data_IF_190837996111
#
_entry.id   IF_190837996111
#
_cell.length_a   1.000
_cell.length_b   1.000
_cell.length_c   1.000
_cell.angle_alpha   90.00
_cell.angle_beta   90.00
_cell.angle_gamma   90.00
#
_symmetry.space_group_name_H-M   'P 1'
#
loop_
_entity.id
_entity.type
_entity.pdbx_description
1 polymer ?
#
# COMPACT_ATOMS: atom_id res chain seq x y z
N UNK A 1 -38.01 -1.31 26.25
CA UNK A 1 -36.85 -2.24 26.81
C UNK A 1 -35.96 -2.62 25.35
N UNK A 2 -35.15 -2.95 25.19
CA UNK A 2 -34.92 -3.75 24.31
C UNK A 2 -35.44 -5.09 24.15
N UNK A 3 -35.71 -5.84 22.79
CA UNK A 3 -36.43 -7.00 22.43
C UNK A 3 -35.45 -8.15 22.62
N UNK A 4 -35.76 -9.02 23.68
CA UNK A 4 -34.35 -10.08 23.97
C UNK A 4 -34.12 -10.96 22.82
N UNK A 5 -34.98 -10.90 21.77
CA UNK A 5 -34.82 -11.47 20.81
C UNK A 5 -33.86 -10.96 19.77
N UNK A 6 -34.10 -9.49 19.58
CA UNK A 6 -32.94 -8.60 18.81
C UNK A 6 -31.34 -8.95 19.66
N UNK A 7 -31.62 -8.52 20.50
CA UNK A 7 -30.30 -8.72 21.85
C UNK A 7 -29.52 -10.30 21.19
N UNK A 8 -30.39 -11.27 21.36
CA UNK A 8 -29.83 -12.67 21.30
C UNK A 8 -29.52 -13.05 20.02
N UNK A 9 -30.03 -12.23 18.63
CA UNK A 9 -29.47 -12.06 17.16
C UNK A 9 -28.02 -11.18 16.80
N UNK A 10 -28.14 -9.88 17.79
CA UNK A 10 -26.57 -9.11 17.43
C UNK A 10 -25.78 -9.87 18.15
N UNK A 11 -25.93 -10.85 19.14
CA UNK A 11 -24.81 -11.41 20.07
C UNK A 11 -24.09 -12.76 18.78
N UNK A 12 -25.25 -13.69 17.92
CA UNK A 12 -24.82 -14.34 17.23
C UNK A 12 -24.50 -13.55 15.96
N UNK A 13 -24.70 -12.29 15.61
CA UNK A 13 -24.09 -11.89 14.28
C UNK A 13 -22.52 -11.30 14.84
N UNK A 14 -21.92 -10.58 16.04
CA UNK A 14 -21.24 -10.74 16.17
C UNK A 14 -19.93 -11.18 16.77
N UNK A 15 -20.72 -12.88 17.25
CA UNK A 15 -19.92 -13.79 17.23
C UNK A 15 -19.71 -14.92 15.44
N UNK A 16 -19.97 -14.75 14.91
CA UNK A 16 -20.52 -14.83 13.40
C UNK A 16 -19.03 -13.67 12.46
N UNK A 17 -19.08 -12.36 12.74
CA UNK A 17 -18.08 -11.53 12.76
C UNK A 17 -16.82 -11.86 13.41
N UNK A 18 -16.38 -11.99 14.62
CA UNK A 18 -15.21 -12.32 15.64
C UNK A 18 -14.85 -13.52 14.32
N UNK A 19 -15.88 -14.73 14.26
CA UNK A 19 -14.75 -15.86 13.41
C UNK A 19 -14.40 -15.34 12.61
N UNK A 20 -15.25 -14.45 11.20
CA UNK A 20 -14.39 -14.43 10.55
C UNK A 20 -13.19 -13.58 10.23
N UNK A 21 -13.15 -12.29 11.34
CA UNK A 21 -11.93 -11.22 11.65
C UNK A 21 -10.82 -12.04 11.63
N UNK A 22 -11.02 -13.22 12.52
CA UNK A 22 -10.13 -14.01 13.15
C UNK A 22 -9.46 -14.91 12.13
N UNK A 23 -10.19 -15.76 10.98
CA UNK A 23 -9.82 -16.13 9.87
C UNK A 23 -8.72 -15.40 8.95
N UNK A 24 -9.39 -14.03 8.98
CA UNK A 24 -8.82 -13.16 7.87
C UNK A 24 -7.72 -12.62 8.78
N UNK A 25 -7.52 -12.29 9.74
CA UNK A 25 -6.24 -12.57 10.44
C UNK A 25 -4.88 -13.53 10.50
N UNK A 26 -5.51 -14.69 10.76
CA UNK A 26 -4.40 -16.09 10.16
C UNK A 26 -3.71 -15.88 8.96
N UNK A 27 -5.08 -15.89 7.82
CA UNK A 27 -4.84 -15.68 6.15
C UNK A 27 -3.54 -14.45 5.68
N UNK A 28 -4.27 -13.36 6.79
CA UNK A 28 -2.94 -11.86 6.08
C UNK A 28 -1.59 -12.63 7.14
N UNK A 29 -1.45 -13.18 7.98
CA UNK A 29 -0.56 -13.71 8.42
C UNK A 29 0.13 -14.74 7.61
N UNK A 30 -0.16 -15.32 7.10
CA UNK A 30 0.06 -16.52 5.96
C UNK A 30 0.69 -15.85 5.13
N UNK A 31 0.26 -14.71 4.34
CA UNK A 31 0.15 -14.20 3.26
C UNK A 31 1.43 -13.01 3.82
N UNK A 32 1.34 -12.32 4.63
CA UNK A 32 2.76 -11.70 5.21
C UNK A 32 3.87 -12.04 5.28
N UNK A 33 3.70 -13.23 6.02
CA UNK A 33 5.44 -14.49 5.85
C UNK A 33 6.06 -14.61 4.00
N UNK A 34 4.80 -15.14 3.61
CA UNK A 34 5.38 -14.96 1.52
C UNK A 34 5.96 -13.89 1.05
N UNK A 35 5.46 -13.03 1.61
CA UNK A 35 5.73 -11.33 1.27
C UNK A 35 7.06 -10.84 1.68
N UNK A 36 7.12 -11.11 2.75
CA UNK A 36 8.13 -11.13 3.90
C UNK A 36 9.16 -11.81 3.14
N UNK A 37 9.24 -13.20 2.81
CA UNK A 37 10.24 -13.78 2.20
C UNK A 37 10.47 -13.55 0.86
N UNK A 38 9.74 -13.29 -0.22
CA UNK A 38 10.05 -12.73 -1.20
C UNK A 38 10.57 -11.34 -1.15
N UNK A 39 10.62 -10.54 -0.15
CA UNK A 39 11.00 -9.11 -0.02
C UNK A 39 12.40 -9.25 -0.30
N UNK A 40 12.75 -10.87 1.03
CA UNK A 40 13.76 -10.65 1.12
C UNK A 40 15.19 -11.82 0.34
N UNK A 41 14.39 -12.23 -0.67
CA UNK A 41 15.41 -12.83 -1.50
C UNK A 41 15.54 -11.78 -3.00
N UNK A 42 14.66 -10.62 -2.78
CA UNK A 42 14.95 -9.60 -3.76
C UNK A 42 15.97 -8.54 -3.36
N UNK A 43 16.03 -8.36 -2.37
CA UNK A 43 17.13 -7.47 -1.59
C UNK A 43 18.56 -7.58 -1.93
N UNK A 44 19.36 -8.67 -2.22
CA UNK A 44 20.97 -8.97 -2.72
C UNK A 44 20.85 -8.52 -4.25
N UNK A 45 20.04 -8.82 -4.98
CA UNK A 45 19.50 -8.43 -6.42
C UNK A 45 19.47 -6.68 -6.49
N UNK A 46 18.85 -6.17 -5.76
CA UNK A 46 18.46 -4.47 -5.35
C UNK A 46 19.52 -3.79 -5.05
N UNK A 47 20.30 -4.43 -3.61
CA UNK A 47 21.32 -3.66 -3.36
C UNK A 47 22.40 -3.52 -4.74
N UNK A 48 22.84 -4.75 -4.94
CA UNK A 48 24.04 -5.10 -6.00
C UNK A 48 23.74 -4.25 -7.09
N UNK A 49 22.65 -4.56 -7.71
CA UNK A 49 21.78 -3.74 -8.76
C UNK A 49 22.47 -1.92 -8.28
N UNK A 50 21.86 -1.07 -7.50
CA UNK A 50 21.40 -0.22 -7.23
C UNK A 50 23.59 0.27 -6.84
N UNK A 51 24.27 -0.43 -6.58
CA UNK A 51 25.66 -0.18 -6.20
C UNK A 51 26.16 -0.16 -7.52
N UNK A 52 25.89 -0.73 -8.70
CA UNK A 52 26.71 -0.51 -9.92
C UNK A 52 26.37 0.40 -10.04
N UNK A 53 24.66 0.91 -9.99
CA UNK A 53 24.71 2.06 -10.89
C UNK A 53 24.53 3.50 -10.22
N UNK A 54 24.92 2.98 -8.77
CA UNK A 54 25.72 4.26 -8.11
C UNK A 54 27.20 4.74 -8.97
N UNK A 55 27.61 3.35 -9.20
CA UNK A 55 28.89 3.71 -9.77
C UNK A 55 28.99 3.76 -11.48
N UNK A 56 27.68 3.79 -11.91
CA UNK A 56 28.12 4.11 -13.53
C UNK A 56 27.52 5.54 -13.46
N UNK A 57 26.37 6.20 -12.81
CA UNK A 57 25.59 7.42 -12.70
C UNK A 57 26.94 8.86 -12.05
N UNK A 58 27.84 8.26 -11.05
CA UNK A 58 29.25 8.45 -10.65
C UNK A 58 29.80 9.15 -11.87
N UNK A 59 30.26 8.21 -12.96
CA UNK A 59 31.06 8.06 -13.95
C UNK A 59 30.45 8.79 -15.32
N UNK A 60 29.11 8.58 -15.22
CA UNK A 60 28.26 9.04 -16.98
C UNK A 60 27.83 10.47 -16.50
N UNK A 61 28.39 11.47 -15.21
CA UNK A 61 27.74 12.17 -14.79
C UNK A 61 28.11 14.09 -15.59
N UNK A 62 28.41 13.50 -17.22
CA UNK A 62 29.11 14.59 -18.35
C UNK A 62 27.50 14.83 -19.36
N UNK A 63 27.99 16.06 -20.27
CA UNK A 63 27.33 16.15 -21.67
C UNK A 63 26.98 14.88 -22.14
N UNK A 64 25.75 14.68 -22.22
CA UNK A 64 25.29 13.18 -23.22
C UNK A 64 24.82 12.06 -22.02
N UNK A 65 24.70 12.52 -20.67
CA UNK A 65 24.60 11.31 -19.90
C UNK A 65 22.91 11.38 -20.52
N UNK A 66 22.19 9.54 -20.63
CA UNK A 66 20.65 9.37 -20.90
C UNK A 66 19.79 10.33 -19.77
N UNK A 67 18.63 10.91 -20.61
CA UNK A 67 17.54 11.80 -20.26
C UNK A 67 16.74 10.82 -18.64
N UNK A 68 17.20 9.17 -18.49
CA UNK A 68 16.47 8.64 -17.36
C UNK A 68 17.77 9.09 -16.10
N UNK A 69 18.07 9.76 -16.53
CA UNK A 69 19.69 10.14 -15.21
C UNK A 69 19.73 11.34 -15.03
N UNK A 70 19.81 12.13 -16.15
CA UNK A 70 20.03 13.72 -16.40
C UNK A 70 19.03 14.50 -16.38
N UNK A 71 17.87 13.73 -16.50
CA UNK A 71 16.66 14.45 -16.40
C UNK A 71 16.24 15.08 -17.88
N UNK A 72 14.86 15.61 -18.16
CA UNK A 72 14.78 16.62 -19.38
C UNK A 72 15.27 17.80 -19.10
N UNK A 73 15.72 18.63 -18.54
CA UNK A 73 16.61 19.79 -18.10
C UNK A 73 15.24 20.55 -18.37
N UNK A 74 13.74 19.93 -17.74
CA UNK A 74 12.40 20.41 -17.20
C UNK A 74 12.07 19.88 -15.77
N UNK A 75 11.14 20.78 -15.20
CA UNK A 75 10.58 20.12 -13.30
C UNK A 75 9.44 20.64 -14.01
N UNK A 76 8.24 20.86 -14.69
CA UNK A 76 7.11 21.13 -14.48
C UNK A 76 6.29 20.16 -14.66
N UNK A 77 6.52 19.17 -14.82
CA UNK A 77 5.36 18.00 -15.03
C UNK A 77 5.57 16.90 -14.64
N UNK A 78 4.88 16.70 -13.32
CA UNK A 78 4.84 15.34 -12.40
C UNK A 78 4.24 14.30 -12.25
N UNK A 79 4.55 13.12 -12.92
CA UNK A 79 4.20 11.65 -12.34
C UNK A 79 4.23 11.12 -11.40
N UNK A 80 2.41 11.20 -10.29
CA UNK A 80 2.79 10.19 -9.23
C UNK A 80 2.12 9.28 -9.70
N UNK A 81 2.80 8.00 -8.97
CA UNK A 81 2.35 6.63 -9.35
C UNK A 81 1.90 6.04 -8.04
N UNK A 82 1.14 5.94 -7.62
CA UNK A 82 0.21 5.52 -6.18
C UNK A 82 -0.12 4.23 -6.25
N UNK A 83 0.58 3.47 -5.48
CA UNK A 83 0.62 1.97 -5.07
C UNK A 83 -0.37 1.56 -4.02
N UNK A 84 -1.25 1.33 -3.78
CA UNK A 84 -2.58 0.59 -2.93
C UNK A 84 -2.80 -0.71 -3.06
N UNK A 85 -3.97 -0.64 -1.94
CA UNK A 85 -4.38 -2.33 -1.97
C UNK A 85 -5.40 -2.57 -3.30
N UNK A 86 -5.91 -3.57 -3.81
CA UNK A 86 -7.00 -3.38 -4.61
C UNK A 86 -8.76 -3.72 -3.28
N UNK A 87 -8.26 -4.26 -2.32
CA UNK A 87 -9.22 -4.63 -1.21
C UNK A 87 -9.13 -3.65 -0.07
N UNK A 88 -9.84 -3.56 0.82
CA UNK A 88 -10.15 -3.00 1.76
C UNK A 88 -9.53 -3.71 2.85
N UNK A 89 -10.04 -3.04 4.62
CA UNK A 89 -10.01 -4.03 5.78
C UNK A 89 -8.55 -4.14 5.66
N UNK A 90 -7.54 -3.15 5.56
CA UNK A 90 -5.98 -2.98 5.92
C UNK A 90 -5.89 -1.76 6.70
N UNK A 91 -6.52 -1.15 7.66
CA UNK A 91 -6.52 0.18 8.21
C UNK A 91 -6.45 1.38 7.82
N UNK A 92 -5.40 1.97 8.27
CA UNK A 92 -4.94 3.10 8.35
C UNK A 92 -4.03 3.11 6.29
N UNK A 93 -3.70 1.89 6.16
CA UNK A 93 -2.80 1.35 4.96
C UNK A 93 -3.13 2.08 3.62
N UNK A 94 -4.30 2.28 2.87
CA UNK A 94 -4.66 3.23 2.09
C UNK A 94 -5.11 4.77 1.53
N UNK A 95 -5.44 4.95 3.26
CA UNK A 95 -5.56 6.16 3.53
C UNK A 95 -4.68 7.11 3.61
N UNK A 96 -3.14 6.61 4.41
CA UNK A 96 -2.03 6.99 4.46
C UNK A 96 -1.14 7.76 3.28
N UNK A 97 -1.10 5.96 2.54
CA UNK A 97 -0.32 6.54 1.34
C UNK A 97 -1.17 7.53 0.68
N UNK A 98 -2.47 7.52 -0.14
CA UNK A 98 -3.50 8.09 -0.49
C UNK A 98 -3.21 9.93 0.16
N UNK A 99 -2.87 10.00 1.12
CA UNK A 99 -2.58 11.54 2.20
C UNK A 99 -1.64 11.84 1.43
N UNK A 100 -0.38 10.91 1.64
CA UNK A 100 0.90 11.69 1.26
C UNK A 100 1.21 12.04 -0.15
N UNK A 101 0.09 11.26 -0.89
CA UNK A 101 0.50 11.73 -2.97
C UNK A 101 -0.49 12.67 -2.81
N UNK A 102 -1.51 13.27 -2.05
CA UNK A 102 -2.34 14.00 -2.19
C UNK A 102 -1.97 15.87 -1.49
N UNK A 103 -0.91 15.36 -0.49
CA UNK A 103 0.27 15.79 0.24
C UNK A 103 0.73 16.61 -0.68
N UNK A 104 1.71 15.93 -1.27
CA UNK A 104 2.39 16.12 -2.13
C UNK A 104 2.22 16.65 -3.91
N UNK A 105 0.82 16.28 -4.26
CA UNK A 105 0.44 16.93 -5.24
C UNK A 105 -0.53 18.93 -5.33
N UNK A 106 -0.58 18.69 -4.09
CA UNK A 106 -1.10 20.08 -3.31
C UNK A 106 0.09 21.09 -3.43
N UNK A 107 0.99 20.31 -3.32
CA UNK A 107 2.45 21.02 -2.70
C UNK A 107 3.17 21.58 -4.29
N UNK A 108 3.39 20.44 -5.27
CA UNK A 108 3.60 20.57 -6.43
C UNK A 108 2.68 21.68 -7.26
N UNK A 109 1.56 21.38 -7.22
CA UNK A 109 0.24 22.05 -7.45
C UNK A 109 0.46 23.96 -7.26
N UNK A 110 0.64 23.88 -5.92
CA UNK A 110 1.26 25.63 -5.37
C UNK A 110 2.23 26.14 -5.83
N UNK A 111 3.76 25.15 -6.61
CA UNK A 111 4.83 25.64 -6.71
C UNK A 111 4.59 25.68 -8.53
N UNK A 112 3.20 26.02 -9.06
CA UNK A 112 2.73 25.97 -10.64
C UNK A 112 2.64 24.66 -11.27
N UNK A 113 3.05 23.86 -10.89
CA UNK A 113 3.52 22.88 -11.73
C UNK A 113 2.09 21.51 -12.31
N UNK A 114 2.53 21.14 -13.18
CA UNK A 114 1.38 19.82 -13.61
C UNK A 114 1.77 19.25 -12.77
N UNK A 115 0.58 18.65 -12.27
CA UNK A 115 0.41 16.65 -11.77
C UNK A 115 -0.24 16.13 -12.80
N UNK A 116 0.45 14.49 -12.78
CA UNK A 116 -0.14 13.99 -13.80
C UNK A 116 -0.08 12.62 -12.88
N UNK A 117 -1.36 11.39 -12.35
CA UNK A 117 -1.62 10.42 -11.56
C UNK A 117 -1.88 9.23 -12.49
N UNK A 118 -1.15 8.09 -11.87
CA UNK A 118 -1.19 7.25 -12.59
C UNK A 118 -1.39 6.10 -11.54
N UNK A 119 -2.25 5.60 -11.55
CA UNK A 119 -3.00 4.86 -10.07
C UNK A 119 -2.72 3.06 -10.30
N UNK A 120 -1.69 2.47 -9.33
CA UNK A 120 -2.04 1.30 -8.86
C UNK A 120 -2.55 0.35 -7.71
N UNK A 121 -4.07 -0.23 -8.26
CA UNK A 121 -4.50 -0.84 -6.95
C UNK A 121 -6.15 0.44 -7.16
N UNK A 122 -6.98 -0.22 -6.68
CA UNK A 122 -8.74 0.50 -6.63
C UNK A 122 -8.51 0.98 -5.56
N UNK A 123 -8.24 0.90 -4.72
CA UNK A 123 -8.40 1.55 -3.39
C UNK A 123 -7.99 3.15 -2.92
N UNK A 124 -6.65 3.04 -4.02
CA UNK A 124 -5.72 4.42 -4.13
C UNK A 124 -6.90 5.32 -4.93
N UNK A 125 -6.55 4.69 -5.91
CA UNK A 125 -8.17 5.18 -6.91
C UNK A 125 -9.19 5.90 -6.34
N UNK A 126 -10.02 5.23 -5.46
CA UNK A 126 -10.79 5.43 -5.03
C UNK A 126 -10.98 6.60 -3.47
N UNK A 127 -10.14 6.56 -3.45
CA UNK A 127 -9.59 7.40 -2.00
C UNK A 127 -9.17 9.12 -2.66
N UNK A 128 -8.07 8.89 -3.85
CA UNK A 128 -7.78 10.09 -4.29
C UNK A 128 -8.99 10.65 -5.25
N UNK A 129 -9.90 10.23 -6.17
CA UNK A 129 -10.57 10.58 -7.08
C UNK A 129 -11.05 11.78 -6.95
N UNK A 130 -11.65 12.28 -5.79
CA UNK A 130 -12.42 13.56 -5.56
C UNK A 130 -11.74 14.41 -5.37
N UNK A 131 -10.04 14.53 -5.41
CA UNK A 131 -9.22 15.90 -5.44
C UNK A 131 -8.23 15.71 -7.02
N UNK A 132 -7.93 14.41 -7.72
CA UNK A 132 -7.28 14.38 -8.08
C UNK A 132 -7.91 13.62 -9.49
N UNK A 133 -9.08 13.64 -10.02
CA UNK A 133 -9.75 12.87 -10.70
C UNK A 133 -9.37 13.34 -12.15
N UNK A 134 -9.38 14.71 -12.74
CA UNK A 134 -8.18 15.37 -14.02
C UNK A 134 -7.25 14.92 -14.24
N UNK A 135 -6.49 14.71 -13.08
CA UNK A 135 -5.03 15.01 -13.41
C UNK A 135 -4.81 12.82 -13.43
N UNK A 136 -5.98 12.59 -13.42
CA UNK A 136 -5.72 10.58 -13.98
C UNK A 136 -5.36 10.44 -15.35
N UNK A 137 -4.01 9.90 -15.33
CA UNK A 137 -3.67 9.35 -16.86
C UNK A 137 -3.68 8.05 -16.84
N UNK A 138 -3.96 7.32 -16.16
CA UNK A 138 -4.24 5.84 -15.94
C UNK A 138 -4.71 5.15 -15.03
N UNK A 139 -5.03 4.06 -15.29
CA UNK A 139 -5.23 3.02 -14.03
C UNK A 139 -4.71 1.40 -14.06
N UNK A 140 -3.68 0.97 -13.09
CA UNK A 140 -3.56 -0.61 -13.23
C UNK A 140 -4.17 -1.32 -12.32
N UNK A 141 -4.74 -2.43 -12.44
CA UNK A 141 -5.91 -3.19 -11.81
C UNK A 141 -5.05 -4.77 -11.67
N UNK A 142 -5.13 -5.12 -10.31
CA UNK A 142 -4.04 -5.93 -10.13
C UNK A 142 -4.24 -7.53 -9.34
N UNK A 143 -6.08 -6.84 -9.33
CA UNK A 143 -7.03 -7.89 -8.91
C UNK A 143 -6.75 -9.28 -8.91
N UNK A 144 -6.39 -9.58 -10.52
CA UNK A 144 -6.32 -11.04 -10.65
C UNK A 144 -4.98 -11.87 -10.32
N UNK A 145 -4.06 -10.63 -10.02
CA UNK A 145 -2.68 -11.03 -9.82
C UNK A 145 -2.77 -11.81 -8.39
N UNK A 146 -2.66 -12.82 -8.17
CA UNK A 146 -2.44 -14.01 -7.32
C UNK A 146 -0.67 -13.93 -6.70
N UNK A 147 -0.42 -13.83 -6.81
CA UNK A 147 1.37 -13.41 -6.50
C UNK A 147 2.14 -12.21 -7.40
N UNK A 148 2.72 -11.24 -7.20
CA UNK A 148 3.57 -10.35 -7.53
C UNK A 148 4.82 -11.01 -7.84
N UNK A 149 5.01 -10.80 -9.23
CA UNK A 149 6.17 -11.15 -10.00
C UNK A 149 6.49 -9.68 -10.27
N UNK A 150 7.79 -9.85 -10.90
CA UNK A 150 8.98 -8.79 -11.60
C UNK A 150 8.13 -8.55 -12.97
N UNK A 151 7.86 -9.32 -13.88
CA UNK A 151 6.54 -8.99 -14.85
C UNK A 151 5.63 -7.94 -14.74
N UNK A 152 4.72 -8.07 -13.36
CA UNK A 152 3.89 -7.49 -13.14
C UNK A 152 4.48 -5.93 -13.42
N UNK A 153 5.61 -5.64 -12.14
CA UNK A 153 5.96 -4.43 -12.18
C UNK A 153 6.44 -3.90 -13.37
N UNK A 154 7.28 -4.86 -14.25
CA UNK A 154 7.98 -4.41 -15.65
C UNK A 154 6.77 -3.96 -16.41
N UNK A 155 5.30 -4.13 -16.45
CA UNK A 155 4.48 -4.18 -17.19
C UNK A 155 3.93 -2.63 -16.83
N UNK A 156 4.62 -1.65 -15.25
CA UNK A 156 4.01 -0.70 -15.05
C UNK A 156 5.17 0.27 -15.63
N UNK A 157 6.54 -0.41 -14.83
CA UNK A 157 7.65 0.46 -15.38
C UNK A 157 7.64 0.96 -17.30
N UNK A 158 7.35 -0.18 -17.87
CA UNK A 158 7.14 0.04 -19.12
C UNK A 158 6.09 0.92 -19.96
N UNK A 159 4.77 1.32 -19.10
CA UNK A 159 3.46 2.52 -19.35
C UNK A 159 4.20 4.07 -18.92
N UNK A 160 5.15 3.68 -17.68
CA UNK A 160 6.01 5.07 -17.15
C UNK A 160 6.95 5.46 -18.19
N UNK A 161 7.94 4.42 -18.75
CA UNK A 161 8.92 4.66 -19.66
C UNK A 161 8.36 5.11 -20.95
N UNK A 162 7.50 4.47 -21.77
CA UNK A 162 6.95 5.27 -22.54
C UNK A 162 5.87 6.50 -22.71
N UNK A 163 5.51 6.76 -21.59
CA UNK A 163 4.98 8.07 -21.20
C UNK A 163 6.36 9.28 -21.32
N UNK A 164 7.65 8.50 -20.49
CA UNK A 164 8.61 9.84 -20.56
C UNK A 164 9.71 9.74 -21.75
N UNK A 165 9.27 8.82 -22.89
CA UNK A 165 9.78 9.21 -23.88
C UNK A 165 8.63 10.05 -24.83
N UNK A 166 7.49 9.99 -24.55
CA UNK A 166 6.54 10.53 -25.22
C UNK A 166 6.90 12.18 -24.51
N UNK A 167 7.18 12.15 -23.95
CA UNK A 167 7.42 13.64 -23.10
C UNK A 167 6.09 13.86 -22.38
N UNK A 168 5.66 13.17 -21.84
CA UNK A 168 4.09 13.43 -21.04
C UNK A 168 4.87 14.11 -19.64
N UNK A 169 5.82 13.57 -18.76
CA UNK A 169 6.16 14.12 -17.70
C UNK A 169 7.67 14.61 -17.95
N UNK A 170 8.08 14.74 -16.87
CA UNK A 170 9.90 15.80 -16.22
C UNK A 170 10.07 14.34 -15.33
N UNK A 171 9.44 13.94 -14.35
CA UNK A 171 9.79 13.66 -12.79
C UNK A 171 8.43 12.86 -12.72
N UNK A 172 8.88 11.58 -12.10
CA UNK A 172 8.05 10.45 -11.89
C UNK A 172 8.26 10.01 -10.62
N UNK A 173 7.22 9.85 -9.58
CA UNK A 173 7.91 9.46 -8.09
C UNK A 173 6.65 8.52 -7.66
N UNK A 174 6.91 7.29 -7.23
CA UNK A 174 6.58 6.16 -6.77
C UNK A 174 6.14 6.62 -5.45
N UNK A 175 4.53 5.81 -4.59
CA UNK A 175 4.24 6.12 -3.77
C UNK A 175 4.00 5.08 -3.17
N UNK A 176 3.99 5.11 -2.05
CA UNK A 176 4.09 3.05 -1.37
C UNK A 176 4.20 3.26 -0.02
N UNK A 177 3.88 2.16 0.92
CA UNK A 177 4.56 1.60 2.15
C UNK A 177 5.07 1.26 2.50
N UNK A 178 6.55 1.72 2.67
CA UNK A 178 7.71 0.31 3.03
C UNK A 178 7.02 -0.10 4.35
N UNK A 179 7.65 -1.59 4.93
CA UNK A 179 7.42 -2.34 5.79
C UNK A 179 8.07 -2.50 6.73
N UNK A 180 8.44 -1.54 7.38
CA UNK A 180 9.27 -1.67 8.85
C UNK A 180 8.60 -3.08 9.92
N UNK A 181 7.79 -3.39 10.30
CA UNK A 181 7.19 -4.42 11.32
C UNK A 181 5.65 -4.12 11.16
N UNK A 182 4.84 -5.31 11.48
CA UNK A 182 3.25 -5.35 11.57
C UNK A 182 2.55 -3.96 12.37
N UNK A 183 3.20 -3.36 12.84
CA UNK A 183 2.26 -2.31 13.97
C UNK A 183 2.91 -1.37 12.66
N UNK A 184 4.01 -0.79 12.03
CA UNK A 184 4.25 0.53 11.39
C UNK A 184 5.07 0.04 9.96
N UNK A 185 4.36 0.97 9.12
CA UNK A 185 4.32 0.87 7.57
C UNK A 185 4.44 2.41 7.52
N UNK A 186 5.48 2.49 6.72
CA UNK A 186 5.63 3.78 6.22
C UNK A 186 5.90 4.17 5.53
N UNK A 187 4.57 5.02 5.01
CA UNK A 187 4.27 6.03 3.69
C UNK A 187 5.51 6.48 3.02
N UNK A 188 5.82 6.01 2.13
CA UNK A 188 6.86 7.17 1.42
C UNK A 188 6.84 7.09 0.00
N UNK A 189 7.46 8.16 -0.54
CA UNK A 189 7.71 9.32 -1.92
C UNK A 189 8.94 8.67 -2.24
N UNK A 190 9.09 7.86 -3.71
CA UNK A 190 10.30 8.02 -4.22
C UNK A 190 10.72 8.11 -5.39
N UNK A 191 11.50 9.16 -5.83
CA UNK A 191 11.84 9.32 -7.15
C UNK A 191 12.01 8.21 -7.63
N UNK A 192 11.74 8.10 -9.16
CA UNK A 192 12.34 6.98 -9.72
C UNK A 192 13.08 7.63 -11.07
N UNK A 193 12.36 8.63 -11.69
CA UNK A 193 12.82 9.45 -13.10
C UNK A 193 12.70 10.96 -12.40
N UNK A 194 14.00 11.53 -12.84
CA UNK A 194 15.50 10.87 -12.84
C UNK A 194 16.16 10.02 -12.00
N UNK A 195 17.02 9.04 -12.36
CA UNK A 195 17.05 7.96 -11.71
C UNK A 195 17.91 8.78 -10.24
N UNK A 196 17.71 8.30 -8.94
CA UNK A 196 18.13 9.49 -7.89
C UNK A 196 19.01 7.89 -7.53
N UNK A 197 20.30 7.81 -6.99
CA UNK A 197 20.79 6.95 -6.25
C UNK A 197 20.59 6.96 -4.52
N UNK A 198 19.91 5.53 -4.06
CA UNK A 198 18.93 5.37 -2.92
C UNK A 198 20.36 6.07 -1.80
N UNK A 199 19.75 6.66 -0.68
CA UNK A 199 20.91 7.16 0.34
C UNK A 199 21.09 5.89 0.91
N UNK A 200 22.52 6.18 1.30
CA UNK A 200 23.37 5.11 1.96
C UNK A 200 23.63 3.43 0.87
N UNK A 201 23.64 3.62 -0.44
CA UNK A 201 24.45 2.74 -1.41
C UNK A 201 25.91 2.80 -1.07
N UNK A 202 26.09 1.79 -0.78
CA UNK A 202 27.52 1.23 -0.70
C UNK A 202 27.91 1.55 -2.11
N UNK A 203 28.88 2.72 -2.70
CA UNK A 203 29.16 2.60 -3.89
C UNK A 203 30.57 2.12 -3.48
N UNK A 204 30.55 0.41 -4.49
CA UNK A 204 31.88 -0.30 -4.18
C UNK A 204 33.22 0.55 -5.17
N UNK A 205 34.24 1.45 -3.89
CA UNK A 205 34.70 2.35 -4.39
C UNK A 205 35.90 1.34 -5.24
N UNK A 206 36.18 0.38 -5.16
CA UNK A 206 37.32 -0.91 -5.46
C UNK A 206 37.22 -1.71 -6.43
N UNK A 207 35.64 -1.86 -6.94
CA UNK A 207 35.74 -2.20 -8.16
C UNK A 207 35.73 -1.96 -9.62
N UNK A 208 36.93 -2.13 -10.15
CA UNK A 208 37.85 -1.63 -11.49
C UNK A 208 36.09 -2.44 -12.41
N UNK A 209 35.01 -2.19 -13.10
CA UNK A 209 34.66 -2.70 -13.83
C UNK A 209 34.86 -2.86 -15.50
N UNK A 210 35.35 -3.77 -16.14
CA UNK A 210 35.56 -3.61 -17.87
C UNK A 210 33.89 -3.54 -18.35
N UNK A 211 33.83 -2.13 -19.23
CA UNK A 211 32.15 -2.39 -19.52
C UNK A 211 32.61 -2.44 -21.18
N UNK A 212 31.45 -3.52 -21.64
CA UNK A 212 31.62 -4.21 -22.89
C UNK A 212 30.22 -3.72 -23.59
N UNK A 213 29.51 -3.25 -24.39
CA UNK A 213 30.49 -2.49 -25.66
C UNK A 213 30.96 -0.95 -25.21
N UNK A 214 30.36 -0.11 -24.53
CA UNK A 214 30.78 1.16 -23.53
C UNK A 214 29.44 1.39 -22.66
N UNK A 215 30.36 2.44 -21.30
CA UNK A 215 29.21 2.51 -20.38
C UNK A 215 27.75 2.86 -21.08
N UNK A 216 27.78 3.83 -21.67
CA UNK A 216 26.53 4.38 -22.52
C UNK A 216 25.37 3.39 -23.10
N UNK A 217 25.97 2.79 -23.54
CA UNK A 217 25.31 1.49 -24.18
C UNK A 217 24.82 0.86 -22.77
N UNK A 218 25.86 0.05 -22.08
CA UNK A 218 25.03 -0.20 -20.78
C UNK A 218 24.17 0.67 -19.94
N UNK A 219 24.59 1.48 -19.54
CA UNK A 219 23.46 2.64 -19.10
C UNK A 219 22.06 2.77 -19.66
N UNK A 220 22.16 3.18 -20.77
CA UNK A 220 20.70 2.79 -21.42
C UNK A 220 20.03 1.22 -21.49
N UNK A 221 20.47 0.43 -21.16
CA UNK A 221 19.82 -0.65 -21.38
C UNK A 221 19.47 -0.67 -19.53
N UNK A 222 20.59 -0.92 -18.74
CA UNK A 222 20.41 -0.71 -17.05
C UNK A 222 18.95 -0.08 -16.54
N UNK A 223 19.41 1.84 -17.03
CA UNK A 223 18.06 2.91 -16.09
C UNK A 223 16.89 1.82 -16.44
N UNK A 224 16.20 1.69 -17.62
CA UNK A 224 15.14 1.25 -17.83
C UNK A 224 14.56 0.14 -16.40
N UNK A 225 15.59 -0.89 -16.86
CA UNK A 225 15.52 -1.87 -15.98
C UNK A 225 15.85 -1.27 -14.35
N UNK A 226 16.19 -0.32 -14.07
CA UNK A 226 16.41 0.52 -12.54
C UNK A 226 14.99 0.75 -12.42
N UNK A 227 14.42 1.13 -13.16
CA UNK A 227 12.96 1.53 -13.03
C UNK A 227 11.81 0.44 -12.37
N UNK A 228 12.08 -0.66 -13.39
CA UNK A 228 11.21 -1.59 -13.51
C UNK A 228 12.03 -2.38 -11.62
N UNK A 229 13.18 -2.04 -11.36
CA UNK A 229 13.48 -2.86 -9.79
C UNK A 229 13.03 -2.32 -9.44
N UNK A 230 13.02 -1.04 -9.08
CA UNK A 230 12.65 0.00 -8.07
C UNK A 230 10.66 0.23 -8.01
N UNK A 231 10.54 -0.22 -9.08
CA UNK A 231 8.38 -0.49 -8.85
C UNK A 231 8.39 -1.84 -8.03
N UNK A 232 9.43 -2.55 -8.95
CA UNK A 232 9.07 -3.72 -8.15
C UNK A 232 9.51 -4.14 -6.47
N UNK A 233 10.88 -3.76 -6.02
CA UNK A 233 10.77 -3.50 -4.22
C UNK A 233 9.77 -2.78 -3.88
N UNK A 234 9.31 -1.38 -4.48
CA UNK A 234 8.22 -0.93 -3.98
C UNK A 234 6.99 -1.77 -3.56
N UNK A 235 6.75 -2.29 -4.97
CA UNK A 235 5.26 -3.28 -4.84
C UNK A 235 5.21 -4.33 -3.76
N UNK A 236 6.37 -5.05 -3.67
CA UNK A 236 7.08 -6.07 -2.42
C UNK A 236 6.60 -5.65 -1.51
N UNK A 237 7.76 -4.41 -0.89
CA UNK A 237 7.27 -3.98 0.23
C UNK A 237 5.63 -3.23 0.15
N UNK A 238 4.68 -3.05 -0.52
CA UNK A 238 3.78 -2.68 -0.34
C UNK A 238 2.60 -3.81 -0.15
N UNK A 239 3.21 -4.78 -0.69
CA UNK A 239 2.49 -6.27 -0.53
C UNK A 239 2.19 -6.88 0.59
N UNK A 240 3.42 -6.51 1.44
CA UNK A 240 4.03 -6.66 3.23
C UNK A 240 3.70 -5.38 3.77
N UNK A 241 3.38 -4.67 3.93
CA UNK A 241 2.88 -3.33 4.48
C UNK A 241 1.41 -3.72 4.48
N UNK A 242 0.51 -3.96 3.41
CA UNK A 242 -0.62 -4.52 3.20
C UNK A 242 -1.14 -5.44 4.41
N UNK A 243 -0.04 -6.30 3.86
CA UNK A 243 -1.23 -7.52 5.00
C UNK A 243 -0.51 -7.64 6.24
N UNK A 244 0.54 -6.87 6.79
CA UNK A 244 1.03 -6.17 8.12
C UNK A 244 -0.04 -5.34 8.29
N UNK A 245 -0.70 -4.55 8.20
CA UNK A 245 -1.96 -3.80 8.18
C UNK A 245 -3.28 -4.17 8.30
N UNK A 246 -3.52 -5.38 7.71
CA UNK A 246 -4.95 -6.04 7.55
C UNK A 246 -4.37 -6.89 8.83
N UNK A 247 -3.32 -7.96 9.14
CA UNK A 247 -3.45 -8.67 10.28
C UNK A 247 -3.50 -8.06 11.62
N UNK A 248 -2.84 -6.89 11.72
CA UNK A 248 -2.86 -5.78 12.86
C UNK A 248 -4.86 -4.98 13.20
N UNK A 249 -5.35 -4.61 11.47
CA UNK A 249 -6.51 -4.07 11.45
C UNK A 249 -7.85 -5.44 12.13
N UNK A 250 -7.42 -6.65 11.41
CA UNK A 250 -8.45 -7.73 11.75
C UNK A 250 -7.90 -8.19 13.54
N UNK A 251 -6.92 -8.10 13.95
CA UNK A 251 -6.71 -8.56 15.38
C UNK A 251 -7.23 -7.40 16.63
N UNK A 252 -7.38 -6.08 16.08
CA UNK A 252 -8.37 -5.48 16.72
C UNK A 252 -9.80 -5.55 16.42
N UNK A 253 -10.61 -5.93 15.40
CA UNK A 253 -11.77 -5.85 15.06
C UNK A 253 -11.92 -7.05 15.91
N UNK A 254 -11.16 -7.99 15.57
CA UNK A 254 -11.47 -9.32 16.70
C UNK A 254 -11.57 -9.06 18.19
N UNK A 255 -10.73 -8.40 18.96
CA UNK A 255 -11.02 -8.27 20.11
C UNK A 255 -12.25 -7.22 20.57
N UNK A 256 -12.14 -6.16 19.44
CA UNK A 256 -13.27 -5.50 19.50
C UNK A 256 -14.79 -6.13 19.68
N UNK A 257 -14.91 -7.14 18.75
CA UNK A 257 -16.05 -8.32 18.90
C UNK A 257 -16.29 -8.71 19.62
N UNK A 258 -15.15 -9.29 20.22
CA UNK A 258 -15.05 -10.44 21.80
C UNK A 258 -15.61 -9.00 23.12
N UNK A 259 -15.09 -8.09 23.04
CA UNK A 259 -15.81 -6.68 23.96
C UNK A 259 -17.12 -6.87 23.64
N UNK A 260 -17.63 -6.18 22.43
CA UNK A 260 -19.21 -6.44 21.85
C UNK A 260 -19.69 -7.31 22.20
N UNK A 261 -19.35 -8.47 22.39
CA UNK A 261 -20.30 -9.74 23.04
C UNK A 261 -20.53 -10.09 24.15
N UNK A 262 -18.93 -9.44 25.33
CA UNK A 262 -19.46 -9.33 26.45
C UNK A 262 -20.79 -8.24 26.82
N UNK A 263 -20.54 -6.87 26.23
CA UNK A 263 -21.60 -6.02 27.02
C UNK A 263 -22.97 -6.52 26.49
N UNK A 264 -23.31 -6.62 24.90
CA UNK A 264 -24.64 -7.53 25.03
C UNK A 264 -24.93 -8.71 25.71
N UNK A 265 -24.26 -9.30 25.86
CA UNK A 265 -24.41 -10.62 26.63
C UNK A 265 -24.78 -9.90 28.25
N UNK A 266 -24.35 -9.11 29.10
CA UNK A 266 -24.07 -8.44 29.99
C UNK A 266 -25.82 -7.69 30.10
N UNK A 267 -26.43 -6.80 29.02
CA UNK A 267 -27.51 -6.42 28.49
C UNK A 267 -28.54 -7.25 28.61
N UNK A 268 -28.13 -8.29 28.00
CA UNK A 268 -29.18 -9.77 27.30
C UNK A 268 -29.50 -10.44 28.63
N UNK A 269 -28.77 -10.75 29.85
CA UNK A 269 -28.88 -10.79 31.01
C UNK A 269 -29.83 -9.91 31.70
N UNK A 270 -29.49 -8.76 31.93
CA UNK A 270 -30.06 -7.87 32.73
C UNK A 270 -31.96 -7.62 32.26
N UNK A 271 -31.76 -7.52 30.86
CA UNK A 271 -33.18 -7.51 30.32
C UNK A 271 -33.90 -8.65 30.42
N UNK A 272 -33.42 -10.42 30.37
CA UNK A 272 -34.08 -11.20 31.15
C UNK A 272 -34.27 -11.55 31.80
N UNK A 273 -33.95 -10.77 32.79
CA UNK A 273 -34.31 -10.56 34.42
C UNK A 273 -35.34 -10.03 34.16
N UNK A 274 -34.82 -8.75 33.89
CA UNK A 274 -36.04 -7.70 34.43
C UNK A 274 -37.57 -8.41 33.59
N UNK A 275 -37.19 -8.84 32.60
CA UNK A 275 -38.48 -9.10 31.98
C UNK A 275 -39.90 -10.14 32.44
N UNK A 276 -38.44 -11.90 33.22
CA UNK A 276 -38.78 -12.37 34.30
C UNK A 276 -39.06 -11.74 34.97
N UNK A 277 -39.13 -10.35 35.91
CA UNK A 277 -39.11 -10.13 37.17
C UNK A 277 -41.07 -9.56 36.52
N UNK A 278 -40.88 -8.68 35.75
CA UNK A 278 -42.47 -8.00 35.29
C UNK A 278 -43.01 -9.06 35.35
N UNK A 279 -42.87 -10.56 34.51
CA UNK A 279 -43.70 -11.89 34.37
C UNK A 279 -44.11 -12.11 35.60
N UNK A 280 -43.70 -12.39 36.89
CA UNK A 280 -43.86 -13.07 37.78
C UNK A 280 -44.35 -12.09 38.60
N UNK A 281 -44.86 -10.21 38.84
CA UNK A 281 -45.46 -9.11 39.06
C UNK A 281 -46.51 -9.57 38.44
N UNK A 282 -46.75 -9.45 37.37
CA UNK A 282 -47.90 -9.66 36.77
C UNK A 282 -48.99 -11.17 37.16
N UNK A 283 -48.39 -12.21 37.23
CA UNK A 283 -49.23 -13.53 37.69
C UNK A 283 -49.48 -13.54 39.22
N UNK A 284 -48.46 -12.29 39.98
CA UNK A 284 -48.75 -12.46 41.71
C UNK A 284 -50.10 -11.68 41.48
N UNK A 285 -50.18 -10.23 40.90
CA UNK A 285 -51.02 -9.31 40.74
C UNK A 285 -52.48 -9.76 40.20
N UNK A 286 -52.33 -10.94 39.00
CA UNK A 286 -53.55 -11.35 39.07
C UNK A 286 -54.05 -12.14 39.53
N UNK A 287 -53.12 -13.30 40.65
CA UNK A 287 -53.70 -14.36 41.87
C UNK A 287 -54.43 -13.04 42.69
N UNK A 288 -53.70 -12.21 43.16
CA UNK A 288 -54.33 -11.25 44.46
C UNK A 288 -55.42 -11.07 43.53
N UNK A 289 -56.14 -10.76 42.17
CA UNK A 289 -57.13 -10.08 41.70
C UNK A 289 -58.59 -10.93 41.70
N UNK A 290 -58.05 -12.64 42.22
CA UNK A 290 -59.52 -13.33 41.75
C UNK A 290 -59.91 -14.12 43.33
#
# INVERSE_FOLDING_TARGET
MPNLKDLKNRIASVKSTRKITKAMQMVAAAKLRRAQDAAEMSRPYTERFNAVMAGLAASAGGEGAPKLLSGTGSDNVHLLVVMTAERGLCGGFNGNISKLARAHAAKLKAEGKTVKVLTVGKKGRDAIKRDLEQDFVGHVDLSEVKRMGYENAHGIARDVLNRFDAGEFDVATIFYAKFQNVVTQIPTAQQIIPFEVPEGTDVDDGALYDYEPSEEAILADLLPRGVATAIFSALLENGASEQGARMSAMDNATRNAGEMIDKLTIEYNRSRQAVITNELIEIISGAEAL
#
